data_IF_349787763991
#
_entry.id   IF_349787763991
#
_cell.length_a   1.000
_cell.length_b   1.000
_cell.length_c   1.000
_cell.angle_alpha   90.00
_cell.angle_beta   90.00
_cell.angle_gamma   90.00
#
_symmetry.space_group_name_H-M   'P 1'
#
loop_
_entity.id
_entity.type
_entity.pdbx_description
1 polymer ?
#
# COMPACT_ATOMS: atom_id res chain seq x y z
N UNK A 1 6.87 -7.45 -24.72
CA UNK A 1 5.70 -6.33 -25.38
C UNK A 1 4.72 -6.61 -24.70
N UNK A 2 4.12 -5.61 -23.83
CA UNK A 2 2.84 -5.39 -22.73
C UNK A 2 1.57 -4.49 -23.61
N UNK A 3 0.51 -5.45 -24.14
CA UNK A 3 -0.58 -5.09 -24.62
C UNK A 3 -0.98 -3.63 -23.78
N UNK A 4 -1.40 -2.76 -23.88
CA UNK A 4 -2.54 -1.85 -23.54
C UNK A 4 -3.64 -2.85 -23.10
N UNK A 5 -3.53 -3.65 -21.88
CA UNK A 5 -4.63 -3.86 -21.66
C UNK A 5 -5.21 -3.02 -20.01
N UNK A 6 -6.35 -3.09 -19.33
CA UNK A 6 -6.57 -2.34 -18.54
C UNK A 6 -5.61 -3.12 -17.35
N UNK A 7 -5.36 -2.01 -16.69
CA UNK A 7 -4.71 -2.37 -15.52
C UNK A 7 -4.75 -2.28 -13.77
N UNK A 8 -5.13 -2.96 -13.28
CA UNK A 8 -5.23 -3.00 -11.89
C UNK A 8 -4.39 -2.89 -11.18
N UNK A 9 -4.59 -1.50 -10.04
CA UNK A 9 -3.59 -0.80 -9.28
C UNK A 9 -4.20 -0.87 -8.10
N UNK A 10 -3.33 -1.42 -6.89
CA UNK A 10 -3.67 -0.86 -5.40
C UNK A 10 -3.68 0.35 -5.12
N UNK A 11 -4.79 0.53 -4.58
CA UNK A 11 -4.92 2.65 -4.00
C UNK A 11 -3.81 3.07 -3.43
N UNK A 12 -3.20 2.33 -2.83
CA UNK A 12 -2.33 2.15 -1.65
C UNK A 12 -2.58 3.67 -0.92
N UNK A 13 -3.90 3.54 -0.31
CA UNK A 13 -4.37 4.27 0.72
C UNK A 13 -5.15 5.61 -0.33
N UNK A 14 -4.51 6.35 -1.71
CA UNK A 14 -4.79 7.32 -2.09
C UNK A 14 -6.64 7.34 -2.11
N UNK A 15 -6.82 8.48 -2.23
CA UNK A 15 -8.19 8.82 -2.79
C UNK A 15 -8.67 9.57 -4.08
N UNK A 16 -8.94 9.45 -5.07
CA UNK A 16 -8.69 9.85 -6.16
C UNK A 16 -10.55 9.62 -6.88
N UNK A 17 -10.99 10.58 -7.97
CA UNK A 17 -12.18 10.29 -8.44
C UNK A 17 -12.12 9.30 -9.99
N UNK A 18 -13.55 9.25 -10.13
CA UNK A 18 -13.24 8.65 -11.43
C UNK A 18 -12.85 9.62 -12.65
N UNK A 19 -12.32 9.29 -13.58
CA UNK A 19 -11.77 10.32 -14.99
C UNK A 19 -10.26 11.29 -14.32
N UNK A 20 -9.89 11.01 -13.38
CA UNK A 20 -8.61 11.34 -12.68
C UNK A 20 -7.49 10.93 -14.12
N UNK A 21 -6.86 11.60 -14.25
CA UNK A 21 -5.98 11.16 -15.25
C UNK A 21 -4.80 10.57 -14.16
N UNK A 22 -3.90 9.89 -15.21
CA UNK A 22 -2.66 8.91 -13.93
C UNK A 22 -1.60 8.86 -14.93
N UNK A 23 0.11 8.69 -14.61
CA UNK A 23 0.64 9.04 -15.09
C UNK A 23 1.85 7.69 -15.00
N UNK A 24 2.05 6.76 -15.78
CA UNK A 24 2.90 5.79 -15.15
C UNK A 24 4.11 5.60 -14.87
N UNK A 25 4.69 6.60 -15.50
CA UNK A 25 6.25 6.84 -15.71
C UNK A 25 6.31 7.27 -14.50
N UNK A 26 5.55 8.21 -13.47
CA UNK A 26 6.19 8.18 -12.78
C UNK A 26 5.29 8.25 -11.34
N UNK A 27 4.29 6.86 -11.66
CA UNK A 27 2.97 6.35 -11.09
C UNK A 27 2.23 7.16 -10.04
N UNK A 28 2.16 8.67 -10.90
CA UNK A 28 1.26 9.52 -9.98
C UNK A 28 -0.11 9.67 -10.85
N UNK A 29 -0.94 9.79 -9.21
CA UNK A 29 -2.48 10.42 -10.12
C UNK A 29 -2.00 12.28 -10.37
N UNK A 30 -2.55 13.09 -11.34
CA UNK A 30 -2.61 14.29 -11.95
C UNK A 30 -3.71 15.10 -11.11
N UNK A 31 -3.44 16.27 -11.10
CA UNK A 31 -4.47 17.54 -10.91
C UNK A 31 -5.67 17.22 -11.88
N UNK A 32 -5.49 17.00 -13.07
CA UNK A 32 -6.45 16.84 -14.06
C UNK A 32 -7.10 15.78 -14.24
N UNK A 33 -9.04 16.25 -14.74
CA UNK A 33 -9.87 15.01 -15.53
C UNK A 33 -9.98 14.83 -16.75
N UNK A 34 -10.65 13.82 -16.78
CA UNK A 34 -10.85 13.33 -18.16
C UNK A 34 -12.37 14.85 -18.59
N UNK A 35 -13.08 15.14 -17.26
CA UNK A 35 -13.94 15.71 -17.38
C UNK A 35 -14.28 17.12 -17.22
N UNK A 36 -14.66 18.58 -17.84
CA UNK A 36 -14.43 19.71 -17.27
C UNK A 36 -14.82 19.85 -15.92
N UNK A 37 -15.75 19.59 -15.19
CA UNK A 37 -15.86 19.96 -13.67
C UNK A 37 -15.21 18.84 -12.73
N UNK A 38 -14.43 17.90 -13.18
CA UNK A 38 -13.43 17.07 -12.48
C UNK A 38 -14.10 16.28 -11.59
N UNK A 39 -15.62 15.77 -12.12
CA UNK A 39 -16.06 14.80 -12.11
C UNK A 39 -17.14 14.17 -13.24
N UNK A 40 -17.33 12.36 -12.95
CA UNK A 40 -17.97 12.05 -14.11
C UNK A 40 -19.17 12.91 -14.22
N UNK A 41 -20.05 12.85 -15.40
CA UNK A 41 -21.62 12.98 -15.37
C UNK A 41 -22.39 11.49 -14.82
N UNK A 42 -23.46 11.67 -13.93
CA UNK A 42 -24.21 11.03 -13.15
C UNK A 42 -24.59 9.98 -14.15
N UNK A 43 -24.95 9.84 -15.20
CA UNK A 43 -25.60 8.98 -16.26
C UNK A 43 -24.66 8.37 -16.68
N UNK A 44 -23.29 8.15 -16.19
CA UNK A 44 -22.01 7.24 -17.02
C UNK A 44 -21.49 6.56 -15.72
N UNK A 45 -21.52 6.58 -14.68
CA UNK A 45 -21.28 5.89 -13.70
C UNK A 45 -22.26 4.50 -13.61
N UNK A 46 -21.73 3.44 -13.84
CA UNK A 46 -22.12 2.16 -13.46
C UNK A 46 -21.68 1.85 -11.91
N UNK A 47 -22.68 1.59 -10.77
CA UNK A 47 -22.07 1.39 -9.56
C UNK A 47 -22.87 0.31 -9.19
N UNK A 48 -22.12 -0.73 -9.06
CA UNK A 48 -23.03 -2.29 -8.45
C UNK A 48 -21.87 -3.03 -7.04
N UNK A 49 -22.61 -3.79 -6.53
CA UNK A 49 -22.59 -4.44 -5.43
C UNK A 49 -20.91 -5.40 -6.16
N UNK A 50 -20.33 -5.35 -5.10
CA UNK A 50 -19.04 -6.64 -5.42
C UNK A 50 -18.04 -6.83 -3.99
N UNK A 51 -18.70 -8.05 -3.78
CA UNK A 51 -18.26 -8.46 -2.46
C UNK A 51 -16.78 -9.08 -2.45
N UNK A 52 -16.40 -9.52 -2.40
CA UNK A 52 -14.84 -9.70 -2.02
C UNK A 52 -13.60 -9.63 -0.77
N UNK A 53 -13.18 -10.69 0.14
CA UNK A 53 -12.61 -10.59 1.10
C UNK A 53 -11.63 -11.36 0.88
N UNK A 54 -10.59 -10.76 1.12
CA UNK A 54 -9.21 -11.40 1.24
C UNK A 54 -8.12 -11.32 2.32
N UNK A 55 -7.59 -12.17 2.73
CA UNK A 55 -6.25 -12.44 3.85
C UNK A 55 -5.31 -13.17 3.77
N UNK A 56 -4.19 -12.03 3.79
CA UNK A 56 -2.71 -12.49 3.50
C UNK A 56 -1.97 -12.75 5.20
N UNK A 57 -1.55 -13.90 5.64
CA UNK A 57 -0.85 -13.93 6.59
C UNK A 57 1.07 -14.22 6.30
N UNK A 58 1.56 -13.83 6.92
CA UNK A 58 3.04 -13.82 6.58
C UNK A 58 4.38 -13.26 7.35
N UNK A 59 5.54 -13.77 6.90
CA UNK A 59 6.22 -12.79 7.78
C UNK A 59 6.88 -12.06 6.90
N UNK A 60 7.63 -10.90 6.91
CA UNK A 60 7.51 -9.68 5.69
C UNK A 60 8.93 -8.20 6.65
N UNK A 61 10.13 -9.37 6.40
CA UNK A 61 11.11 -8.90 7.07
C UNK A 61 11.71 -7.86 5.70
N UNK A 62 11.76 -7.96 5.11
CA UNK A 62 11.92 -7.28 3.44
C UNK A 62 10.84 -6.16 2.72
N UNK A 63 11.48 -5.28 2.10
CA UNK A 63 10.30 -4.77 1.32
C UNK A 63 9.26 -5.68 0.15
N UNK A 64 10.36 -6.57 -0.37
CA UNK A 64 9.73 -7.08 -1.44
C UNK A 64 8.62 -7.99 -0.67
N UNK A 65 9.07 -8.83 0.27
CA UNK A 65 7.94 -9.32 1.20
C UNK A 65 6.61 -8.75 1.71
N UNK A 66 6.97 -7.47 2.46
CA UNK A 66 5.84 -6.43 2.51
C UNK A 66 5.40 -6.07 1.32
N UNK A 67 5.79 -5.77 0.21
CA UNK A 67 4.86 -5.92 -1.15
C UNK A 67 4.30 -7.02 -1.24
N UNK A 68 4.37 -7.98 -0.98
CA UNK A 68 3.73 -9.63 -1.41
C UNK A 68 2.84 -9.73 -0.62
N UNK A 69 2.83 -9.26 0.67
CA UNK A 69 1.84 -9.20 1.79
C UNK A 69 0.57 -8.37 1.06
N UNK A 70 1.05 -7.17 0.89
CA UNK A 70 -0.28 -6.39 0.44
C UNK A 70 -0.94 -7.01 -0.96
N UNK A 71 0.03 -7.57 -1.78
CA UNK A 71 -0.43 -7.46 -3.00
C UNK A 71 -0.48 -5.97 -4.13
N UNK A 72 0.93 -5.71 -3.72
CA UNK A 72 2.04 -4.91 -4.52
C UNK A 72 2.62 -5.23 -5.54
N UNK A 73 2.27 -4.76 -6.48
CA UNK A 73 3.65 -5.73 -7.45
C UNK A 73 5.05 -4.59 -7.25
N UNK A 74 6.05 -5.30 -7.57
CA UNK A 74 7.62 -4.81 -8.04
C UNK A 74 7.49 -4.04 -8.41
N UNK A 75 7.06 -3.59 -9.29
CA UNK A 75 7.45 -1.84 -9.72
C UNK A 75 6.82 -0.78 -9.03
N UNK A 76 5.33 -1.27 -8.69
CA UNK A 76 4.48 -0.46 -7.76
C UNK A 76 5.33 0.22 -6.47
N UNK A 77 5.26 -1.15 -6.03
CA UNK A 77 6.29 -1.23 -4.38
C UNK A 77 7.60 -0.74 -4.37
N UNK A 78 8.33 -0.58 -5.88
CA UNK A 78 9.16 0.66 -5.99
C UNK A 78 9.22 1.54 -6.16
N UNK A 79 8.07 2.42 -6.79
CA UNK A 79 7.92 3.72 -6.79
C UNK A 79 7.46 4.21 -5.51
N UNK A 80 6.83 3.38 -4.65
CA UNK A 80 6.02 3.87 -3.09
C UNK A 80 7.31 3.91 -2.19
N UNK A 81 8.69 2.77 -2.28
CA UNK A 81 9.14 3.00 -1.52
C UNK A 81 10.21 3.92 -1.68
N UNK A 82 10.95 4.72 -3.01
CA UNK A 82 11.34 5.63 -3.05
C UNK A 82 10.27 7.29 -3.21
N UNK A 83 9.47 7.00 -2.78
CA UNK A 83 8.36 8.03 -2.81
C UNK A 83 8.22 8.76 -4.20
N UNK A 84 8.13 8.22 -5.26
CA UNK A 84 7.39 8.85 -6.65
C UNK A 84 5.68 8.56 -6.38
N UNK A 85 5.40 7.59 -5.88
CA UNK A 85 4.03 7.68 -5.26
C UNK A 85 3.83 8.10 -3.68
N UNK A 86 2.51 8.76 -4.01
CA UNK A 86 2.11 8.71 -2.62
C UNK A 86 1.48 7.53 -1.83
N UNK A 87 1.92 7.31 -0.34
CA UNK A 87 1.61 6.30 0.59
C UNK A 87 0.52 6.67 1.59
N UNK A 88 -0.83 6.01 1.64
CA UNK A 88 -1.74 6.17 3.00
C UNK A 88 -2.05 5.19 3.40
N UNK A 89 -2.72 5.15 4.36
CA UNK A 89 -3.58 4.24 5.32
C UNK A 89 -2.81 3.05 5.81
N UNK A 90 -3.44 2.10 5.12
CA UNK A 90 -2.78 0.35 5.15
C UNK A 90 -1.59 0.36 4.87
N UNK A 91 -1.33 0.96 3.30
CA UNK A 91 0.01 1.10 3.00
C UNK A 91 1.06 1.40 3.39
N UNK A 92 1.13 2.27 4.65
CA UNK A 92 1.93 3.33 5.25
C UNK A 92 3.23 2.06 5.77
N UNK A 93 2.06 0.87 6.22
CA UNK A 93 2.99 -0.64 6.53
C UNK A 93 4.35 -0.82 5.70
N UNK A 94 4.05 -0.73 4.35
CA UNK A 94 5.30 -0.68 3.54
C UNK A 94 6.91 0.14 4.58
N UNK A 95 6.66 1.14 4.22
CA UNK A 95 7.73 1.91 4.85
C UNK A 95 7.94 2.05 6.19
N UNK A 96 7.12 1.57 6.98
CA UNK A 96 7.39 1.45 8.82
C UNK A 96 8.43 1.12 9.05
N UNK A 97 8.90 1.81 9.90
CA UNK A 97 10.14 1.70 10.99
C UNK A 97 10.03 0.71 12.01
N UNK A 98 9.12 0.24 12.37
CA UNK A 98 8.79 -0.15 13.35
C UNK A 98 9.29 -1.69 13.29
N UNK A 99 9.47 -2.19 14.43
CA UNK A 99 9.81 -3.60 14.43
C UNK A 99 8.97 -4.62 14.52
N UNK A 100 8.51 -4.83 13.08
CA UNK A 100 7.58 -5.76 13.01
C UNK A 100 8.02 -6.73 11.79
N UNK A 101 8.11 -7.89 11.93
CA UNK A 101 8.43 -9.24 11.05
C UNK A 101 7.35 -10.30 10.71
N UNK A 102 6.41 -9.78 11.22
CA UNK A 102 5.12 -10.71 10.98
C UNK A 102 3.94 -9.58 10.59
N UNK A 103 2.98 -10.13 9.78
CA UNK A 103 1.69 -9.34 9.51
C UNK A 103 0.56 -9.92 9.22
N UNK A 104 -0.98 -9.79 9.68
CA UNK A 104 -1.67 -10.18 8.97
C UNK A 104 -2.41 -8.78 8.31
N UNK A 105 -2.83 -9.26 6.60
CA UNK A 105 -3.30 -7.81 5.92
C UNK A 105 -4.61 -8.51 5.59
N UNK A 106 -5.85 -7.66 5.72
CA UNK A 106 -7.32 -8.02 5.69
C UNK A 106 -7.70 -7.22 4.47
N UNK A 107 -8.07 -7.53 2.76
CA UNK A 107 -8.66 -6.38 2.50
C UNK A 107 -10.53 -6.27 2.40
N UNK A 108 -11.25 -6.04 2.51
CA UNK A 108 -12.55 -6.56 2.23
C UNK A 108 -13.15 -5.26 1.25
N UNK A 109 -13.71 -5.59 -0.21
CA UNK A 109 -14.45 -4.64 -0.86
C UNK A 109 -15.94 -5.21 -0.93
N UNK A 110 -16.89 -4.11 -0.91
CA UNK A 110 -18.04 -4.44 -0.81
C UNK A 110 -19.09 -3.69 -2.27
N UNK A 111 -18.38 -2.67 -3.27
CA UNK A 111 -18.99 -2.14 -4.35
C UNK A 111 -17.80 -1.89 -5.02
N UNK A 112 -18.23 -1.75 -6.82
CA UNK A 112 -17.36 -0.67 -7.63
C UNK A 112 -18.04 0.07 -7.99
N UNK A 113 -17.60 0.92 -8.37
CA UNK A 113 -17.88 2.18 -9.64
C UNK A 113 -17.13 2.21 -11.13
N UNK A 114 -17.78 2.05 -12.47
CA UNK A 114 -17.34 2.43 -13.67
C UNK A 114 -17.49 3.38 -14.63
N UNK A 115 -16.24 3.26 -15.05
CA UNK A 115 -17.39 4.67 -15.99
C UNK A 115 -17.41 4.05 -17.35
N UNK A 116 -18.98 4.00 -18.14
CA UNK A 116 -19.44 3.37 -19.00
C UNK A 116 -19.20 4.48 -20.31
N UNK A 117 -17.63 4.10 -20.68
CA UNK A 117 -17.40 4.61 -22.06
C UNK A 117 -17.85 4.73 -23.49
N UNK A 118 -19.31 4.10 -23.11
CA UNK A 118 -20.44 4.32 -23.88
C UNK A 118 -21.36 5.11 -23.63
N UNK A 119 -21.44 5.88 -22.81
CA UNK A 119 -22.58 6.63 -22.23
C UNK A 119 -22.46 8.17 -23.12
N UNK A 120 -23.64 8.19 -23.86
CA UNK A 120 -23.66 9.92 -24.34
C UNK A 120 -23.77 10.72 -23.24
N UNK A 121 -23.49 11.16 -22.32
CA UNK A 121 -23.35 11.69 -21.49
C UNK A 121 -21.52 11.90 -21.40
N UNK A 122 -21.11 11.27 -21.06
CA UNK A 122 -19.72 11.07 -21.90
C UNK A 122 -19.06 12.06 -22.47
N UNK A 123 -19.21 12.08 -23.37
CA UNK A 123 -18.62 12.92 -24.52
C UNK A 123 -19.46 14.66 -24.45
N UNK A 124 -20.29 14.80 -24.12
CA UNK A 124 -20.77 16.22 -23.76
C UNK A 124 -20.33 16.38 -22.35
N UNK A 125 -19.25 15.86 -21.81
CA UNK A 125 -18.83 16.33 -20.13
C UNK A 125 -17.19 16.38 -20.52
N UNK A 126 -16.42 15.62 -21.75
CA UNK A 126 -15.15 15.77 -21.98
C UNK A 126 -14.89 17.35 -21.64
N UNK A 127 -13.36 17.00 -21.48
CA UNK A 127 -12.82 18.21 -21.06
C UNK A 127 -12.15 18.58 -22.66
N UNK A 128 -12.56 19.82 -23.08
CA UNK A 128 -12.10 19.97 -24.87
C UNK A 128 -10.55 20.02 -24.86
N UNK A 129 -9.73 20.13 -23.20
CA UNK A 129 -8.01 20.15 -23.60
C UNK A 129 -7.80 19.28 -23.96
N UNK A 130 -6.88 19.41 -25.27
CA UNK A 130 -5.90 18.07 -25.27
C UNK A 130 -5.18 17.87 -24.72
N UNK A 131 -4.53 16.71 -24.13
CA UNK A 131 -3.54 15.88 -23.63
C UNK A 131 -2.70 15.89 -23.92
N UNK A 132 -1.12 16.66 -23.01
CA UNK A 132 0.08 16.71 -23.81
C UNK A 132 0.29 15.33 -23.82
N UNK A 133 1.13 14.98 -25.06
CA UNK A 133 1.69 13.51 -24.74
C UNK A 133 3.13 13.63 -24.28
N UNK A 134 2.76 12.43 -23.36
CA UNK A 134 3.67 11.68 -22.16
C UNK A 134 3.05 12.60 -20.95
N UNK A 135 2.57 13.38 -20.87
CA UNK A 135 1.92 14.22 -19.40
C UNK A 135 0.63 12.90 -18.59
N UNK A 136 -0.18 12.53 -19.04
CA UNK A 136 -1.03 11.33 -18.61
C UNK A 136 -0.67 10.05 -19.60
N UNK A 137 -1.26 8.90 -19.02
CA UNK A 137 -1.00 7.70 -20.11
C UNK A 137 -2.42 6.98 -19.81
N UNK A 138 -2.77 7.08 -18.74
CA UNK A 138 -4.08 6.50 -18.58
C UNK A 138 -5.20 7.21 -17.80
N UNK A 139 -6.47 6.89 -17.59
CA UNK A 139 -7.77 7.44 -16.59
C UNK A 139 -8.40 6.60 -15.42
N UNK A 140 -8.53 6.78 -14.59
CA UNK A 140 -8.81 5.82 -13.44
C UNK A 140 -10.68 5.40 -14.64
N UNK A 141 -10.83 4.85 -14.79
CA UNK A 141 -11.97 4.23 -15.34
C UNK A 141 -12.75 3.35 -14.57
N UNK A 142 -12.24 3.02 -13.33
CA UNK A 142 -13.10 1.94 -12.23
C UNK A 142 -11.87 2.14 -10.54
N UNK A 143 -12.70 1.82 -9.83
CA UNK A 143 -12.45 2.42 -8.65
C UNK A 143 -13.71 0.91 -7.88
N UNK A 144 -12.89 0.32 -6.61
CA UNK A 144 -13.35 -1.23 -6.27
C UNK A 144 -13.21 -0.34 -4.61
N UNK A 145 -14.01 -0.52 -3.76
CA UNK A 145 -14.10 0.65 -2.51
C UNK A 145 -14.75 -0.69 -1.83
N UNK A 146 -13.87 -0.46 -0.19
CA UNK A 146 -14.22 -0.88 1.02
C UNK A 146 -13.08 -0.45 2.21
N UNK A 147 -12.80 -1.58 2.72
CA UNK A 147 -11.43 -1.21 3.90
C UNK A 147 -10.36 -2.38 3.90
N UNK A 148 -9.46 -1.97 4.29
CA UNK A 148 -8.11 -2.66 4.60
C UNK A 148 -7.50 -2.61 5.66
N UNK A 149 -6.79 -3.44 6.08
CA UNK A 149 -6.19 -3.26 7.41
C UNK A 149 -4.84 -4.17 7.69
N UNK A 150 -3.91 -3.61 8.49
CA UNK A 150 -2.61 -4.44 8.48
C UNK A 150 -2.27 -4.43 10.21
N UNK A 151 -2.34 -6.01 10.69
CA UNK A 151 -1.94 -5.96 11.70
C UNK A 151 -0.81 -6.71 11.93
N UNK A 152 0.37 -5.60 12.22
CA UNK A 152 1.41 -6.05 12.29
C UNK A 152 2.32 -6.34 13.79
N UNK A 153 2.86 -6.80 14.04
CA UNK A 153 3.70 -6.89 15.39
C UNK A 153 5.04 -8.16 14.94
N UNK A 154 5.95 -7.85 16.29
CA UNK A 154 7.26 -8.63 16.36
C UNK A 154 6.89 -9.94 16.62
N UNK A 155 7.14 -10.97 15.69
CA UNK A 155 6.80 -12.29 15.89
C UNK A 155 8.01 -13.05 17.24
N UNK A 156 8.69 -12.18 17.56
CA UNK A 156 9.79 -13.04 19.08
C UNK A 156 9.08 -12.85 20.23
N UNK A 157 7.73 -11.65 20.26
CA UNK A 157 6.84 -11.39 21.53
C UNK A 157 5.63 -12.56 21.94
N UNK A 158 5.34 -12.40 22.74
CA UNK A 158 4.62 -13.34 23.65
C UNK A 158 3.65 -13.00 23.44
N UNK A 159 2.60 -13.42 22.91
CA UNK A 159 1.15 -13.41 23.46
C UNK A 159 0.63 -13.96 24.72
N UNK A 160 0.46 -13.45 25.43
CA UNK A 160 -0.04 -14.06 27.02
C UNK A 160 -1.51 -13.32 26.87
N UNK A 161 -2.05 -14.43 28.15
CA UNK A 161 -3.21 -14.03 29.14
C UNK A 161 -2.87 -13.62 30.59
N UNK A 162 -3.91 -12.88 31.31
CA UNK A 162 -3.71 -12.81 32.52
C UNK A 162 -3.47 -14.03 33.58
N UNK A 163 -4.07 -15.07 33.12
CA UNK A 163 -4.06 -16.34 33.52
C UNK A 163 -2.82 -17.23 33.11
N UNK A 164 -1.63 -16.24 32.36
CA UNK A 164 -0.37 -16.75 32.15
C UNK A 164 -0.07 -18.02 31.11
N UNK A 165 -1.46 -18.04 30.53
CA UNK A 165 -1.07 -19.21 29.21
C UNK A 165 -0.21 -17.80 28.35
N UNK A 166 0.45 -18.39 27.42
CA UNK A 166 0.98 -18.40 26.03
C UNK A 166 1.18 -19.17 24.82
N UNK A 167 1.02 -18.28 23.87
CA UNK A 167 1.06 -18.56 22.35
C UNK A 167 2.02 -17.60 21.37
N UNK A 168 2.69 -18.08 20.55
CA UNK A 168 3.03 -17.26 19.32
C UNK A 168 2.09 -16.21 18.80
N UNK A 169 2.77 -15.60 18.33
CA UNK A 169 2.15 -14.37 17.67
C UNK A 169 1.42 -14.73 16.29
N UNK A 170 2.57 -15.60 15.36
CA UNK A 170 1.46 -16.19 14.39
C UNK A 170 0.55 -17.10 14.64
N UNK A 171 0.92 -17.92 15.41
CA UNK A 171 -0.98 -19.10 15.90
C UNK A 171 -1.92 -18.45 16.48
N UNK A 172 -1.60 -17.00 17.35
CA UNK A 172 -2.74 -16.18 17.19
C UNK A 172 -3.32 -15.56 16.11
N UNK A 173 -2.48 -14.58 15.49
CA UNK A 173 -2.66 -14.05 14.08
C UNK A 173 -3.73 -15.23 13.25
N UNK A 174 -3.21 -16.45 13.23
CA UNK A 174 -3.84 -17.40 12.17
C UNK A 174 -5.26 -17.65 12.81
N UNK A 175 -5.56 -17.41 14.40
CA UNK A 175 -6.77 -17.65 14.63
C UNK A 175 -7.86 -16.90 14.75
N UNK A 176 -7.42 -15.36 14.73
CA UNK A 176 -7.97 -14.33 14.05
C UNK A 176 -8.33 -14.42 12.87
N UNK A 177 -7.37 -15.12 11.49
CA UNK A 177 -7.72 -14.87 10.22
C UNK A 177 -8.80 -16.42 10.43
N UNK A 178 -8.78 -17.08 10.99
CA UNK A 178 -9.94 -18.69 10.92
C UNK A 178 -11.28 -17.50 11.25
N UNK A 179 -11.41 -16.89 12.63
CA UNK A 179 -12.13 -16.54 12.98
C UNK A 179 -12.96 -14.90 11.79
N UNK A 180 -12.71 -14.56 11.20
CA UNK A 180 -12.33 -13.46 10.19
C UNK A 180 -13.46 -13.94 9.18
N UNK A 181 -12.34 -15.60 8.58
CA UNK A 181 -12.64 -16.28 7.31
C UNK A 181 -14.50 -16.97 7.56
N UNK A 182 -14.43 -17.21 8.75
CA UNK A 182 -15.61 -18.30 9.01
C UNK A 182 -16.71 -17.08 9.59
N UNK A 183 -16.68 -16.07 9.83
CA UNK A 183 -17.69 -14.95 10.32
C UNK A 183 -18.19 -14.61 11.96
N UNK A 184 -17.43 -16.29 12.49
CA UNK A 184 -17.97 -16.64 13.80
C UNK A 184 -17.00 -15.56 14.67
N UNK A 185 -17.84 -14.69 15.83
CA UNK A 185 -17.25 -14.44 16.99
C UNK A 185 -16.04 -15.33 17.88
N UNK A 186 -14.80 -14.69 18.01
CA UNK A 186 -13.51 -15.39 18.42
C UNK A 186 -14.05 -16.16 19.81
N UNK A 187 -14.88 -15.73 20.40
CA UNK A 187 -15.04 -15.81 21.36
C UNK A 187 -16.28 -17.62 21.69
N UNK A 188 -16.68 -17.76 20.29
CA UNK A 188 -17.57 -18.84 20.10
C UNK A 188 -16.48 -20.76 19.31
N UNK A 189 -15.32 -19.93 19.40
CA UNK A 189 -14.29 -20.81 18.61
C UNK A 189 -13.97 -22.22 19.74
N UNK A 190 -14.04 -23.44 19.47
CA UNK A 190 -13.85 -24.46 20.81
C UNK A 190 -12.35 -24.54 20.17
N UNK A 191 -11.96 -24.27 21.28
CA UNK A 191 -9.91 -24.94 21.55
C UNK A 191 -9.71 -25.99 20.93
N UNK A 192 -9.50 -26.32 19.78
CA UNK A 192 -9.36 -27.61 18.93
C UNK A 192 -8.20 -28.34 19.59
N UNK A 193 -7.33 -27.74 20.68
CA UNK A 193 -5.88 -28.39 21.63
C UNK A 193 -6.35 -28.66 22.60
N UNK A 194 -7.22 -28.02 23.40
CA UNK A 194 -7.82 -27.96 25.13
C UNK A 194 -8.67 -27.65 25.64
N UNK A 195 -9.51 -28.58 26.54
CA UNK A 195 -10.69 -27.81 26.72
C UNK A 195 -10.57 -26.81 27.86
N UNK A 196 -9.68 -26.22 27.91
CA UNK A 196 -9.46 -25.05 28.91
C UNK A 196 -8.94 -23.77 29.11
N UNK A 197 -8.42 -23.44 28.13
CA UNK A 197 -7.53 -21.88 27.72
C UNK A 197 -8.81 -21.02 27.02
N UNK A 198 -9.05 -20.33 27.48
CA UNK A 198 -9.91 -18.95 27.45
C UNK A 198 -8.97 -17.91 26.74
N UNK A 199 -9.04 -18.42 25.27
CA UNK A 199 -8.06 -18.02 24.14
C UNK A 199 -8.42 -16.41 24.08
N UNK A 200 -9.83 -16.03 24.51
CA UNK A 200 -10.79 -14.79 24.32
C UNK A 200 -9.85 -13.97 25.11
N UNK A 201 -9.09 -14.05 26.24
CA UNK A 201 -8.17 -13.15 27.21
C UNK A 201 -6.70 -12.98 26.58
N UNK A 202 -6.29 -13.48 25.43
CA UNK A 202 -4.99 -13.56 24.85
C UNK A 202 -4.56 -12.01 24.30
N UNK A 203 -3.67 -11.53 24.64
CA UNK A 203 -3.36 -9.92 24.01
C UNK A 203 -1.49 -10.08 23.62
N UNK A 204 -1.75 -9.32 22.58
CA UNK A 204 -0.37 -8.77 22.07
C UNK A 204 -0.09 -7.09 21.61
N UNK A 205 1.26 -7.17 21.56
CA UNK A 205 1.04 -5.42 20.91
C UNK A 205 1.28 -5.51 19.72
N UNK A 206 0.21 -4.56 18.92
CA UNK A 206 0.08 -4.46 17.59
C UNK A 206 0.61 -3.30 17.12
N UNK A 207 1.14 -3.27 15.81
CA UNK A 207 0.94 -1.52 15.20
C UNK A 207 -0.37 -2.04 13.63
N UNK A 208 -1.18 -1.14 14.07
CA UNK A 208 -2.24 -1.09 13.56
C UNK A 208 -2.41 -0.16 12.62
N UNK A 209 -2.34 -0.38 10.61
CA UNK A 209 -2.29 0.23 9.90
C UNK A 209 -3.90 0.43 9.35
N UNK A 210 -4.72 1.29 8.79
CA UNK A 210 -5.84 1.54 7.86
C UNK A 210 -5.78 2.56 7.17
N UNK A 211 -6.56 2.49 6.02
CA UNK A 211 -7.40 3.94 5.39
C UNK A 211 -8.12 4.58 6.45
N UNK A 212 -8.79 4.24 7.28
CA UNK A 212 -9.04 5.12 8.30
C UNK A 212 -8.53 5.83 9.37
N UNK A 213 -7.32 5.12 9.80
CA UNK A 213 -6.44 5.71 10.27
C UNK A 213 -5.07 6.49 9.28
N UNK A 214 -5.33 6.86 7.78
CA UNK A 214 -4.53 7.54 7.02
C UNK A 214 -3.28 7.52 7.57
N UNK A 215 -2.52 8.43 8.28
CA UNK A 215 -1.21 8.30 8.21
C UNK A 215 -0.82 8.06 10.19
N UNK A 216 -1.91 7.63 10.61
CA UNK A 216 -1.53 7.55 11.92
C UNK A 216 -1.35 6.25 12.50
N UNK A 217 -0.68 5.28 12.62
CA UNK A 217 -0.91 4.07 12.98
C UNK A 217 -1.16 4.06 14.10
N UNK A 218 -1.93 3.00 14.47
CA UNK A 218 -2.16 2.33 16.26
C UNK A 218 -1.00 1.88 16.75
N UNK A 219 -0.86 2.02 17.83
CA UNK A 219 -0.15 0.72 18.69
C UNK A 219 -0.24 0.52 19.66
N UNK A 220 -0.73 -0.79 19.81
CA UNK A 220 -1.24 -0.76 21.83
C UNK A 220 -1.08 -2.56 21.62
N UNK A 221 -1.55 -2.50 23.02
CA UNK A 221 -1.86 -4.07 22.81
C UNK A 221 -3.90 -4.56 22.76
N UNK A 222 -3.71 -5.40 22.01
CA UNK A 222 -5.17 -6.12 21.70
C UNK A 222 -5.65 -7.44 21.35
N UNK A 223 -6.68 -7.71 21.96
CA UNK A 223 -7.25 -8.87 21.94
C UNK A 223 -7.15 -9.38 20.64
N UNK A 224 -8.33 -10.95 20.40
CA UNK A 224 -8.53 -11.24 19.33
C UNK A 224 -9.66 -10.94 18.94
N UNK A 225 -10.62 -10.70 20.13
CA UNK A 225 -11.97 -9.92 20.19
C UNK A 225 -11.77 -8.87 19.21
N UNK A 226 -11.04 -7.75 19.87
CA UNK A 226 -10.33 -6.19 19.01
C UNK A 226 -10.48 -5.92 17.52
N UNK A 227 -9.30 -7.11 17.45
CA UNK A 227 -9.00 -7.27 16.10
C UNK A 227 -10.05 -7.78 14.80
N UNK A 228 -10.94 -8.83 14.99
CA UNK A 228 -12.44 -9.44 15.02
C UNK A 228 -13.18 -8.17 14.52
N UNK A 229 -13.62 -7.41 15.72
CA UNK A 229 -14.51 -6.28 15.84
C UNK A 229 -13.72 -5.31 15.24
N UNK A 230 -12.72 -4.66 14.40
CA UNK A 230 -12.43 -3.88 14.15
C UNK A 230 -12.55 -3.77 12.68
N UNK A 231 -12.13 -5.04 11.83
CA UNK A 231 -12.40 -5.41 11.02
C UNK A 231 -14.05 -5.72 10.67
N UNK A 232 -15.07 -6.07 11.07
CA UNK A 232 -16.43 -6.32 11.39
C UNK A 232 -17.12 -4.87 10.94
N UNK A 233 -16.49 -4.04 11.83
CA UNK A 233 -17.24 -2.89 12.46
C UNK A 233 -16.63 -1.94 11.02
N UNK A 234 -15.66 -1.69 10.32
CA UNK A 234 -14.93 -1.73 9.21
C UNK A 234 -15.88 -1.50 7.99
N UNK A 235 -16.72 -2.93 8.05
CA UNK A 235 -17.34 -3.74 6.66
C UNK A 235 -18.51 -3.42 6.86
N UNK A 236 -19.45 -3.13 7.84
CA UNK A 236 -20.18 -2.67 8.02
C UNK A 236 -20.55 -0.89 7.94
N UNK A 237 -19.30 0.16 8.36
CA UNK A 237 -19.41 1.19 7.58
C UNK A 237 -19.45 1.71 6.21
N UNK A 238 -18.72 0.84 5.19
CA UNK A 238 -18.80 0.59 3.80
C UNK A 238 -19.96 1.16 3.20
N UNK A 239 -20.55 2.15 2.55
CA UNK A 239 -22.06 2.05 1.71
C UNK A 239 -23.18 2.42 2.54
N UNK A 240 -23.26 2.63 3.85
CA UNK A 240 -24.01 3.01 4.18
C UNK A 240 -24.59 4.63 4.29
N UNK A 241 -25.37 4.96 3.17
CA UNK A 241 -25.92 6.29 3.17
C UNK A 241 -26.95 6.23 4.17
N UNK A 242 -26.95 6.68 5.45
CA UNK A 242 -27.64 6.73 6.47
C UNK A 242 -27.41 8.24 6.94
N UNK A 243 -28.74 8.65 6.22
CA UNK A 243 -28.62 10.29 6.43
C UNK A 243 -29.35 10.61 7.84
N UNK A 244 -28.58 9.86 8.81
CA UNK A 244 -28.76 9.82 10.15
C UNK A 244 -27.50 9.69 11.52
N UNK A 245 -26.63 9.72 10.70
CA UNK A 245 -25.30 9.91 11.55
C UNK A 245 -23.97 10.70 10.64
N UNK A 246 -23.93 10.68 9.33
CA UNK A 246 -23.70 11.79 8.10
C UNK A 246 -21.79 11.00 8.65
N UNK A 247 -21.38 9.69 8.43
CA UNK A 247 -20.00 9.79 7.94
C UNK A 247 -20.10 8.09 7.16
N UNK A 248 -20.09 8.03 6.10
CA UNK A 248 -20.27 6.74 5.39
C UNK A 248 -18.23 7.03 5.11
N UNK A 249 -17.63 5.92 5.34
CA UNK A 249 -16.16 5.84 5.48
C UNK A 249 -16.17 4.60 3.52
N UNK A 250 -16.12 5.28 2.65
CA UNK A 250 -15.57 4.79 1.46
C UNK A 250 -14.01 4.68 1.15
N UNK A 251 -12.99 4.39 1.32
CA UNK A 251 -12.04 4.04 0.95
C UNK A 251 -11.38 3.10 -0.54
N UNK A 252 -11.03 3.77 -1.56
CA UNK A 252 -10.62 2.73 -2.58
C UNK A 252 -9.90 1.91 -2.24
N UNK A 253 -9.75 0.80 -2.51
CA UNK A 253 -8.91 -0.56 -2.39
C UNK A 253 -8.11 -0.53 -3.45
N UNK A 254 -9.03 -0.74 -4.73
CA UNK A 254 -8.38 -0.99 -6.21
C UNK A 254 -8.71 0.30 -7.35
N UNK A 255 -7.80 0.74 -8.13
CA UNK A 255 -7.93 1.37 -9.15
C UNK A 255 -7.99 0.46 -10.50
N UNK A 256 -8.85 0.83 -11.31
CA UNK A 256 -9.04 0.25 -12.94
C UNK A 256 -8.37 0.88 -13.80
N UNK A 257 -6.84 1.34 -14.09
CA UNK A 257 -6.51 2.29 -14.97
C UNK A 257 -6.92 1.96 -16.82
N UNK A 258 -7.73 2.95 -17.31
CA UNK A 258 -8.18 2.45 -18.40
C UNK A 258 -6.77 3.19 -19.39
N UNK A 259 -6.03 2.58 -20.57
CA UNK A 259 -5.01 3.47 -21.46
C UNK A 259 -6.10 4.50 -21.97
N UNK A 260 -5.13 5.68 -22.13
CA UNK A 260 -6.07 7.06 -23.06
C UNK A 260 -5.59 5.89 -24.48
N UNK A 261 -4.87 5.32 -25.27
CA UNK A 261 -5.12 5.08 -26.49
C UNK A 261 -6.31 4.34 -26.67
N UNK A 262 -7.19 3.74 -25.48
CA UNK A 262 -8.22 3.14 -26.03
C UNK A 262 -9.05 3.85 -25.74
N UNK A 263 -9.14 5.01 -25.22
CA UNK A 263 -10.76 6.20 -25.35
C UNK A 263 -10.77 6.48 -26.91
N UNK A 264 -9.28 6.68 -27.60
CA UNK A 264 -9.41 6.91 -28.99
C UNK A 264 -10.35 5.91 -29.71
N UNK A 265 -10.58 4.74 -29.59
CA UNK A 265 -11.49 3.31 -29.91
C UNK A 265 -12.70 4.12 -29.97
N UNK A 266 -13.28 4.89 -28.65
CA UNK A 266 -14.45 5.26 -28.45
C UNK A 266 -15.04 6.70 -28.99
N UNK A 267 -13.85 7.09 -30.03
CA UNK A 267 -14.11 8.37 -30.26
C UNK A 267 -14.04 9.15 -29.11
N UNK A 268 -13.53 9.12 -27.83
CA UNK A 268 -13.51 9.99 -26.49
C UNK A 268 -12.11 11.00 -26.73
N UNK A 269 -11.08 10.64 -27.08
CA UNK A 269 -9.76 11.32 -27.37
C UNK A 269 -9.07 11.42 -28.67
N UNK A 270 -8.51 12.23 -28.77
CA UNK A 270 -7.32 12.59 -30.00
C UNK A 270 -6.26 12.38 -29.45
N UNK A 271 -5.25 10.98 -29.63
CA UNK A 271 -3.57 11.49 -29.19
C UNK A 271 -3.21 11.76 -30.05
N UNK A 272 -2.10 12.65 -29.50
CA UNK A 272 -0.81 13.46 -30.23
C UNK A 272 -0.28 12.00 -30.18
N UNK A 273 -0.28 11.41 -30.91
CA UNK A 273 1.31 10.09 -30.84
C UNK A 273 0.77 8.94 -29.94
N UNK A 274 1.57 7.84 -30.62
CA UNK A 274 1.72 6.74 -29.82
C UNK A 274 2.91 6.99 -28.64
N UNK A 275 2.35 6.60 -27.24
CA UNK A 275 3.46 6.44 -26.40
C UNK A 275 3.22 5.22 -25.65
N UNK A 276 4.86 4.31 -25.36
CA UNK A 276 4.56 2.94 -24.71
C UNK A 276 5.40 3.05 -23.75
N UNK A 277 4.80 2.46 -22.63
CA UNK A 277 5.46 2.37 -21.18
C UNK A 277 6.21 0.92 -21.08
N UNK A 278 7.29 1.38 -20.63
CA UNK A 278 8.41 -0.06 -20.54
C UNK A 278 8.63 0.24 -18.83
N UNK A 279 9.07 -0.85 -18.35
CA UNK A 279 8.47 -2.08 -17.17
C UNK A 279 10.16 -2.16 -17.50
N UNK A 280 10.84 -1.82 -16.55
CA UNK A 280 12.21 -2.27 -16.19
C UNK A 280 11.94 -4.21 -16.31
N UNK A 281 13.14 -4.92 -16.05
CA UNK A 281 12.78 -6.21 -15.76
C UNK A 281 13.28 -6.72 -14.14
N UNK A 282 11.98 -7.28 -13.96
CA UNK A 282 11.90 -8.40 -12.67
C UNK A 282 12.91 -7.99 -12.13
N UNK A 283 13.93 -8.57 -12.43
CA UNK A 283 14.91 -9.07 -11.40
C UNK A 283 15.98 -7.68 -11.10
N UNK A 284 15.78 -6.67 -11.93
CA UNK A 284 16.14 -5.32 -11.37
C UNK A 284 15.50 -4.99 -10.70
N UNK A 285 14.24 -4.60 -10.35
CA UNK A 285 13.30 -4.36 -9.75
C UNK A 285 13.42 -5.08 -7.97
N UNK A 286 13.37 -6.62 -8.45
CA UNK A 286 13.94 -6.94 -7.41
C UNK A 286 15.46 -6.53 -6.41
N UNK A 287 16.14 -6.63 -7.01
CA UNK A 287 17.49 -6.27 -6.62
C UNK A 287 17.09 -4.72 -6.31
N UNK A 288 16.42 -3.71 -6.92
CA UNK A 288 16.72 -2.39 -6.12
C UNK A 288 15.77 -2.71 -4.67
N UNK A 289 14.56 -3.42 -4.53
CA UNK A 289 13.80 -3.52 -3.17
C UNK A 289 14.81 -4.37 -2.42
N UNK A 290 15.72 -5.27 -2.75
CA UNK A 290 16.74 -5.67 -1.81
C UNK A 290 17.73 -4.98 -1.46
N UNK A 291 18.40 -3.92 -2.24
CA UNK A 291 19.29 -2.83 -1.69
C UNK A 291 18.31 -1.78 -0.70
N UNK A 292 16.88 -1.53 -1.19
CA UNK A 292 16.15 -0.81 -0.02
C UNK A 292 16.13 -1.29 0.96
N UNK A 293 15.88 -2.18 1.26
CA UNK A 293 15.23 -3.51 2.20
C UNK A 293 16.65 -3.35 3.45
N UNK A 294 17.85 -3.50 3.01
CA UNK A 294 19.44 -3.71 3.00
C UNK A 294 19.35 -2.17 3.86
N UNK A 295 19.17 -1.17 3.26
CA UNK A 295 19.64 -0.04 3.43
C UNK A 295 18.50 0.46 5.11
N UNK A 296 17.19 -0.08 5.04
CA UNK A 296 16.18 -0.23 6.04
C UNK A 296 16.83 -0.70 7.13
N UNK A 297 16.70 -1.76 6.66
CA UNK A 297 17.69 -2.40 7.85
C UNK A 297 18.80 -2.11 8.79
N UNK A 298 19.84 -1.68 8.37
CA UNK A 298 21.16 -0.71 8.90
C UNK A 298 20.50 0.49 9.38
N UNK A 299 20.26 0.91 8.94
CA UNK A 299 19.43 2.49 9.36
C UNK A 299 18.77 1.96 11.02
N UNK A 300 18.10 1.11 10.60
CA UNK A 300 17.32 0.65 12.11
C UNK A 300 18.45 -0.12 13.33
N UNK A 301 19.55 -0.45 12.79
CA UNK A 301 20.47 -1.24 13.26
C UNK A 301 21.33 0.10 14.21
N UNK A 302 21.38 1.01 13.68
CA UNK A 302 22.22 1.66 13.91
C UNK A 302 21.39 3.27 14.84
N UNK A 303 20.49 3.13 14.68
CA UNK A 303 19.44 3.83 15.47
C UNK A 303 19.42 3.16 16.78
N UNK A 304 19.17 1.58 16.75
CA UNK A 304 19.05 1.04 18.34
C UNK A 304 20.13 1.32 18.59
N UNK A 305 21.42 1.36 18.02
CA UNK A 305 22.56 1.14 18.89
C UNK A 305 22.50 2.79 19.61
N UNK A 306 22.62 3.87 18.69
CA UNK A 306 22.85 5.49 19.16
C UNK A 306 21.74 5.65 20.83
N UNK A 307 20.57 4.61 20.38
CA UNK A 307 19.80 4.74 21.64
C UNK A 307 20.21 4.13 23.08
N UNK A 308 20.65 2.80 22.65
CA UNK A 308 21.86 2.23 23.51
C UNK A 308 22.68 2.68 23.91
N UNK A 309 23.38 3.76 23.30
CA UNK A 309 24.80 4.29 23.96
C UNK A 309 23.96 5.20 24.53
N UNK A 310 22.98 6.23 23.72
CA UNK A 310 22.29 7.15 24.80
C UNK A 310 22.03 6.54 26.25
N UNK A 311 21.45 5.54 26.42
CA UNK A 311 20.88 4.89 27.62
C UNK A 311 21.88 4.76 28.81
N UNK A 312 23.33 4.50 28.39
CA UNK A 312 24.31 4.65 29.33
C UNK A 312 24.56 5.71 29.63
N UNK A 313 25.34 5.57 31.10
CA UNK A 313 25.41 5.88 32.25
C UNK A 313 27.03 6.93 31.39
N UNK A 314 27.79 6.38 31.30
CA UNK A 314 29.08 5.94 30.96
C UNK A 314 29.82 6.42 29.94
N UNK A 315 28.35 6.78 28.58
CA UNK A 315 28.31 7.14 27.21
C UNK A 315 29.37 8.40 26.89
N UNK A 316 30.42 8.48 26.10
CA UNK A 316 30.94 9.35 26.20
C UNK A 316 30.04 10.27 24.59
N UNK A 317 30.26 11.25 25.10
CA UNK A 317 29.30 12.50 24.37
C UNK A 317 30.37 12.71 22.71
N UNK A 318 31.29 12.35 23.03
CA UNK A 318 32.20 12.50 21.34
C UNK A 318 31.87 11.12 20.55
N UNK A 319 31.89 9.95 21.01
CA UNK A 319 31.52 8.89 20.29
C UNK A 319 29.96 8.71 20.09
N UNK A 320 29.29 9.52 20.97
CA UNK A 320 28.19 9.60 20.54
C UNK A 320 27.29 10.68 19.31
N UNK A 321 28.21 12.17 18.93
CA UNK A 321 27.61 13.11 18.15
C UNK A 321 28.78 12.19 17.07
N UNK A 322 29.85 11.40 16.81
CA UNK A 322 30.39 10.50 15.53
C UNK A 322 29.30 9.80 14.91
N UNK A 323 28.60 9.12 15.72
CA UNK A 323 27.70 8.04 15.46
C UNK A 323 26.62 9.12 15.11
N UNK A 324 25.94 10.21 15.07
CA UNK A 324 25.49 11.20 14.92
C UNK A 324 25.61 11.19 13.76
N UNK A 325 26.56 11.68 13.11
CA UNK A 325 26.96 12.09 12.41
C UNK A 325 27.22 11.38 10.95
N UNK A 326 27.37 9.92 11.17
CA UNK A 326 27.84 8.84 10.43
C UNK A 326 26.11 8.31 10.19
N UNK A 327 24.90 8.65 10.88
CA UNK A 327 23.39 8.53 10.71
C UNK A 327 23.44 9.22 9.42
N UNK A 328 23.76 10.68 9.98
CA UNK A 328 23.42 11.23 9.23
C UNK A 328 24.06 11.37 7.38
N UNK A 329 25.10 10.86 7.15
CA UNK A 329 26.12 10.81 6.24
C UNK A 329 25.31 9.35 5.19
N UNK A 330 24.77 8.72 6.23
CA UNK A 330 24.20 7.26 5.63
C UNK A 330 22.87 7.62 4.76
N UNK A 331 21.95 8.52 5.91
CA UNK A 331 20.81 8.91 4.92
C UNK A 331 20.56 9.56 4.31
N UNK A 332 21.76 10.66 4.22
CA UNK A 332 21.82 11.49 2.93
C UNK A 332 22.12 10.67 1.51
N UNK A 333 22.94 9.50 1.79
CA UNK A 333 23.58 8.55 0.78
C UNK A 333 22.03 7.70 0.40
N UNK A 334 21.40 7.16 1.47
CA UNK A 334 20.15 6.37 1.38
C UNK A 334 18.71 7.36 0.12
N UNK A 335 19.05 8.50 0.73
CA UNK A 335 18.17 9.65 -0.33
C UNK A 335 18.68 9.99 -1.06
N UNK A 336 20.08 10.11 -1.74
CA UNK A 336 20.68 10.04 -2.43
C UNK A 336 20.12 9.19 -3.78
N UNK A 337 20.26 7.89 -3.12
CA UNK A 337 19.96 6.70 -3.94
C UNK A 337 18.27 6.60 -4.33
N UNK A 338 17.75 6.66 -3.70
CA UNK A 338 16.44 6.96 -4.06
C UNK A 338 16.08 8.06 -4.99
N UNK A 339 16.49 9.35 -5.14
CA UNK A 339 16.13 10.34 -6.36
C UNK A 339 17.21 9.87 -7.29
N UNK A 340 18.19 9.04 -7.18
CA UNK A 340 18.69 9.17 -8.80
C UNK A 340 18.01 7.55 -9.45
N UNK A 341 17.25 6.56 -8.09
CA UNK A 341 16.55 5.34 -8.47
C UNK A 341 15.38 6.45 -9.08
N UNK A 342 14.67 6.78 -8.19
CA UNK A 342 13.49 7.17 -9.16
C UNK A 342 13.57 7.72 -10.81
N UNK A 343 14.96 8.88 -11.08
CA UNK A 343 15.08 9.04 -11.93
C UNK A 343 15.82 8.17 -12.96
N UNK A 344 16.11 7.29 -13.00
CA UNK A 344 16.38 6.09 -13.90
C UNK A 344 15.18 5.16 -14.32
N UNK A 345 14.57 5.12 -12.74
CA UNK A 345 12.91 4.30 -13.58
C UNK A 345 12.23 4.94 -14.07
N UNK A 346 11.51 5.98 -13.93
CA UNK A 346 10.84 7.10 -14.95
C UNK A 346 11.58 7.34 -16.32
N UNK A 347 13.11 7.19 -16.31
CA UNK A 347 13.96 7.19 -17.53
C UNK A 347 13.65 5.99 -18.09
N UNK A 348 13.57 4.93 -17.71
CA UNK A 348 13.26 3.70 -18.29
C UNK A 348 12.01 3.19 -18.48
N UNK A 349 10.99 3.87 -17.91
CA UNK A 349 9.67 3.57 -18.32
C UNK A 349 9.02 4.55 -19.35
N UNK A 350 9.75 6.01 -19.50
CA UNK A 350 9.02 6.63 -21.01
C UNK A 350 10.55 6.38 -22.50
N UNK A 351 11.72 5.01 -22.15
CA UNK A 351 12.21 4.79 -22.69
C UNK A 351 13.50 5.42 -23.47
N UNK A 352 13.83 6.86 -22.06
CA UNK A 352 14.90 7.60 -22.30
C UNK A 352 15.97 7.07 -21.93
N UNK A 353 16.03 5.68 -20.93
CA UNK A 353 17.32 4.96 -20.33
C UNK A 353 17.05 3.37 -20.73
N UNK A 354 18.05 2.56 -20.67
CA UNK A 354 18.34 1.18 -20.81
C UNK A 354 17.92 0.58 -19.43
N UNK A 355 17.97 -0.72 -19.30
CA UNK A 355 17.96 -1.50 -17.79
C UNK A 355 19.28 -1.68 -17.68
N UNK A 356 20.37 -1.36 -18.20
CA UNK A 356 21.82 -1.48 -17.53
C UNK A 356 21.72 -0.35 -16.86
N UNK A 357 21.15 0.54 -16.73
CA UNK A 357 21.34 2.13 -16.20
C UNK A 357 21.05 1.77 -14.50
N UNK A 358 19.92 1.21 -14.83
CA UNK A 358 19.39 0.62 -13.21
C UNK A 358 20.35 -0.74 -12.24
N UNK A 359 20.77 -1.77 -13.62
CA UNK A 359 21.83 -2.23 -12.68
C UNK A 359 23.39 -1.68 -12.11
N UNK A 360 23.42 -1.06 -13.18
CA UNK A 360 24.72 0.17 -12.72
C UNK A 360 24.71 0.85 -11.33
N UNK A 361 23.48 1.32 -11.51
CA UNK A 361 23.07 2.28 -10.16
C UNK A 361 23.04 1.52 -8.68
N UNK A 362 22.41 0.38 -8.96
CA UNK A 362 22.22 -0.97 -7.89
C UNK A 362 23.85 -1.08 -7.73
N UNK A 363 24.97 -1.39 -8.65
CA UNK A 363 26.18 -1.85 -8.24
C UNK A 363 26.82 -0.68 -7.46
N UNK A 364 26.68 0.69 -8.26
CA UNK A 364 27.61 1.83 -7.37
C UNK A 364 26.51 2.12 -5.47
N UNK A 365 25.84 1.53 -5.37
CA UNK A 365 25.50 1.54 -4.04
C UNK A 365 25.72 0.70 -2.50
N UNK A 366 26.89 -0.15 -3.21
CA UNK A 366 27.06 -0.83 -2.01
C UNK A 366 27.38 -0.25 -0.65
N UNK A 367 27.15 -0.43 0.23
CA UNK A 367 27.24 -0.25 1.72
C UNK A 367 28.68 -0.17 2.31
#
# INVERSE_FOLDING_TARGET
>A
MSTPGFQQRPSLGQSVKLGRLYNAITDTFLAESLFNDNNPPPGAVDQRPFTSTRFNLGSSTTVAERCSLLGISPELGTSATIGLTKIEGSSCYLTSQDDTNLALHCTTTTFEEELNFTSPDIKASLATTSIEPGTATHVVGGIRYGTEWVFACNNSQKVTSPSGTSQSPESFLRHVKEALVSGKNPNNFPSSHSPSQDNSSLSANFVIFSNLLRQNPWSGSVTMHDLWHLVQQGEKSVGQDDNKSGTTYVFPTLYILVPLSMLSFFRLLEMKGDFTICQPSLECLQQSLALLSEAAAASKSVDSYLQRSRSHIAADPAHVRQIEHKIRQYNKSTETFKKNLALILSGNRSGSHDNDSLSKLCQAFQL
#
